data_IF_654618839680
#
_entry.id   IF_654618839680
#
_cell.length_a   1.000
_cell.length_b   1.000
_cell.length_c   1.000
_cell.angle_alpha   90.00
_cell.angle_beta   90.00
_cell.angle_gamma   90.00
#
_symmetry.space_group_name_H-M   'P 1'
#
loop_
_entity.id
_entity.type
_entity.pdbx_description
1 polymer ?
#
# COMPACT_ATOMS: atom_id res chain seq x y z
N UNK A 1 -57.18 -4.89 39.74
CA UNK A 1 -57.17 -3.55 39.04
C UNK A 1 -56.32 -3.30 37.86
N UNK A 2 -56.90 -4.07 36.59
CA UNK A 2 -57.58 -3.20 35.87
C UNK A 2 -57.06 -3.44 34.19
N UNK A 3 -57.14 -4.25 33.49
CA UNK A 3 -56.48 -4.44 32.08
C UNK A 3 -56.85 -2.98 31.27
N UNK A 4 -55.96 -3.12 30.38
CA UNK A 4 -55.96 -2.86 28.61
C UNK A 4 -55.02 -2.69 27.70
N UNK A 5 -54.42 -3.71 27.25
CA UNK A 5 -55.13 -3.76 25.85
C UNK A 5 -53.35 -2.92 24.63
N UNK A 6 -53.39 -3.84 23.87
CA UNK A 6 -52.29 -3.73 22.82
C UNK A 6 -53.58 -3.48 21.80
N UNK A 7 -53.08 -1.96 20.77
CA UNK A 7 -53.62 -2.29 19.56
C UNK A 7 -52.15 -1.86 18.27
N UNK A 8 -51.74 -2.34 17.47
CA UNK A 8 -51.44 -2.57 16.44
C UNK A 8 -51.71 -1.89 15.31
N UNK A 9 -50.83 -0.76 15.33
CA UNK A 9 -50.94 0.17 14.24
C UNK A 9 -49.99 0.19 13.36
N UNK A 10 -49.91 -0.38 12.69
CA UNK A 10 -48.46 -0.85 10.92
C UNK A 10 -48.92 0.72 9.91
N UNK A 11 -48.35 1.34 10.16
CA UNK A 11 -47.73 2.56 9.50
C UNK A 11 -47.14 2.61 8.26
N UNK A 12 -47.86 2.09 7.08
CA UNK A 12 -47.44 2.13 5.52
C UNK A 12 -46.65 3.73 4.86
N UNK A 13 -45.51 3.84 5.87
CA UNK A 13 -45.20 5.34 5.64
C UNK A 13 -44.05 5.26 3.95
N UNK A 14 -45.22 4.72 2.70
CA UNK A 14 -44.68 5.00 1.45
C UNK A 14 -44.06 6.34 1.52
N UNK A 15 -42.82 7.01 1.37
CA UNK A 15 -42.31 8.12 1.26
C UNK A 15 -42.50 8.15 -0.55
N UNK A 16 -43.36 9.01 -0.23
CA UNK A 16 -43.74 10.30 -1.71
C UNK A 16 -43.05 10.77 -2.03
N UNK A 17 -41.80 10.97 -2.63
CA UNK A 17 -41.09 12.34 -3.61
C UNK A 17 -41.92 13.33 -4.35
N UNK A 18 -42.00 14.05 -3.93
CA UNK A 18 -42.59 14.66 -4.87
C UNK A 18 -41.18 15.72 -5.71
N UNK A 19 -41.12 15.60 -7.05
CA UNK A 19 -40.44 16.58 -7.91
C UNK A 19 -40.23 15.58 -9.14
N UNK A 20 -40.97 15.06 -10.34
CA UNK A 20 -40.51 14.46 -10.99
C UNK A 20 -40.83 15.84 -12.13
N UNK A 21 -39.66 16.60 -12.49
CA UNK A 21 -39.85 17.50 -13.35
C UNK A 21 -38.30 18.25 -13.57
N UNK A 22 -37.26 18.14 -13.34
CA UNK A 22 -36.28 18.51 -13.59
C UNK A 22 -35.08 16.88 -14.04
N UNK A 23 -34.89 17.72 -14.77
CA UNK A 23 -34.33 16.38 -16.04
C UNK A 23 -33.32 15.73 -15.21
N UNK A 24 -32.99 13.96 -15.33
CA UNK A 24 -32.21 13.11 -14.61
C UNK A 24 -30.39 13.64 -15.05
N UNK A 25 -30.86 14.49 -15.67
CA UNK A 25 -29.07 14.96 -16.65
C UNK A 25 -28.26 15.76 -15.55
N UNK A 26 -29.53 16.48 -15.44
CA UNK A 26 -29.20 18.39 -14.74
C UNK A 26 -28.84 17.49 -13.07
N UNK A 27 -29.36 16.79 -12.88
CA UNK A 27 -29.56 16.13 -11.18
C UNK A 27 -27.84 15.45 -11.29
N UNK A 28 -27.49 14.74 -12.01
CA UNK A 28 -26.00 13.61 -12.96
C UNK A 28 -25.12 14.66 -12.57
N UNK A 29 -25.36 16.17 -13.45
CA UNK A 29 -24.43 17.28 -13.23
C UNK A 29 -24.06 17.89 -12.53
N UNK A 30 -25.02 18.46 -11.22
CA UNK A 30 -24.53 18.76 -10.03
C UNK A 30 -24.40 17.68 -9.35
N UNK A 31 -24.36 16.41 -9.01
CA UNK A 31 -24.04 15.20 -7.88
C UNK A 31 -22.40 15.26 -8.10
N UNK A 32 -22.36 15.60 -9.62
CA UNK A 32 -20.90 15.07 -10.30
C UNK A 32 -19.85 16.17 -9.74
N UNK A 33 -20.48 17.64 -9.91
CA UNK A 33 -19.97 18.98 -9.53
C UNK A 33 -19.39 18.70 -8.09
N UNK A 34 -20.58 18.22 -7.06
CA UNK A 34 -19.92 18.92 -5.89
C UNK A 34 -19.10 17.35 -5.54
N UNK A 35 -19.11 15.65 -6.10
CA UNK A 35 -18.02 14.99 -5.91
C UNK A 35 -17.10 15.64 -6.35
N UNK A 36 -16.65 16.21 -7.14
CA UNK A 36 -15.43 16.82 -8.08
C UNK A 36 -14.99 17.79 -7.08
N UNK A 37 -16.24 19.05 -6.33
CA UNK A 37 -15.48 19.87 -5.09
C UNK A 37 -15.11 18.99 -4.19
N UNK A 38 -15.59 17.93 -3.22
CA UNK A 38 -15.37 17.14 -1.91
C UNK A 38 -13.90 16.86 -2.35
N UNK A 39 -13.47 16.21 -3.48
CA UNK A 39 -12.16 15.61 -3.72
C UNK A 39 -11.12 16.54 -4.26
N UNK A 40 -11.44 17.56 -5.00
CA UNK A 40 -10.49 18.67 -5.26
C UNK A 40 -10.03 19.49 -3.73
N UNK A 41 -11.03 19.22 -2.99
CA UNK A 41 -10.93 20.16 -1.41
C UNK A 41 -9.74 18.94 -0.78
N UNK A 42 -10.10 17.67 -1.31
CA UNK A 42 -9.15 16.85 -0.24
C UNK A 42 -7.15 16.43 -1.47
N UNK A 43 -7.42 16.13 -2.45
CA UNK A 43 -6.24 15.91 -3.07
C UNK A 43 -5.37 17.41 -3.66
N UNK A 44 -6.44 18.62 -3.90
CA UNK A 44 -5.76 19.54 -4.18
C UNK A 44 -5.81 20.84 -3.48
N UNK A 45 -6.03 20.04 -1.91
CA UNK A 45 -5.69 21.16 -0.83
C UNK A 45 -4.53 22.52 -1.37
N UNK A 46 -4.76 23.18 -1.00
CA UNK A 46 -4.04 24.90 -1.27
C UNK A 46 -2.78 24.05 0.03
N UNK A 47 -3.17 23.92 0.64
CA UNK A 47 -2.05 23.95 2.24
C UNK A 47 -1.42 22.64 2.14
N UNK A 48 -1.40 22.10 1.04
CA UNK A 48 -1.25 20.53 0.75
C UNK A 48 0.51 20.74 -0.62
N UNK A 49 0.32 21.67 -0.86
CA UNK A 49 1.24 22.07 -2.07
C UNK A 49 2.30 21.92 -2.33
N UNK A 50 3.29 22.52 -1.55
CA UNK A 50 4.34 22.17 -0.76
C UNK A 50 5.02 20.08 -0.90
N UNK A 51 3.87 19.76 -0.38
CA UNK A 51 3.84 17.92 -0.43
C UNK A 51 3.92 17.51 -1.88
N UNK A 52 2.67 18.19 -2.13
CA UNK A 52 2.69 17.37 -3.81
C UNK A 52 3.77 18.08 -4.64
N UNK A 53 4.51 18.94 -4.48
CA UNK A 53 5.55 19.16 -5.08
C UNK A 53 7.17 18.85 -5.18
N UNK A 54 7.06 18.72 -3.38
CA UNK A 54 8.06 17.17 -3.33
C UNK A 54 7.85 16.04 -3.32
N UNK A 55 6.49 15.73 -3.87
CA UNK A 55 6.34 14.10 -4.33
C UNK A 55 6.62 14.18 -5.73
N UNK A 56 6.35 15.14 -6.79
CA UNK A 56 7.06 15.62 -7.99
C UNK A 56 7.98 15.34 -8.47
N UNK A 57 9.21 16.25 -7.42
CA UNK A 57 10.27 16.20 -7.44
C UNK A 57 11.06 15.41 -7.62
N UNK A 58 10.52 14.20 -7.25
CA UNK A 58 10.68 12.80 -6.82
C UNK A 58 11.02 11.99 -8.22
N UNK A 59 9.93 12.62 -9.07
CA UNK A 59 9.45 11.20 -10.15
C UNK A 59 10.83 11.43 -11.31
N UNK A 60 10.47 10.34 -11.69
CA UNK A 60 11.73 10.00 -13.10
C UNK A 60 11.58 10.92 -14.33
N UNK A 61 10.67 11.57 -14.61
CA UNK A 61 10.33 12.02 -15.73
C UNK A 61 9.58 13.50 -15.48
N UNK A 62 9.14 13.91 -16.12
CA UNK A 62 8.37 15.36 -16.10
C UNK A 62 6.86 14.96 -16.80
N UNK A 63 7.16 13.98 -17.33
CA UNK A 63 6.01 13.37 -18.01
C UNK A 63 4.58 12.32 -16.86
N UNK A 64 6.04 11.46 -16.17
CA UNK A 64 5.22 11.08 -14.76
C UNK A 64 4.20 12.17 -14.43
N UNK A 65 4.94 13.42 -14.00
CA UNK A 65 4.27 14.33 -13.28
C UNK A 65 2.98 14.71 -13.70
N UNK A 66 2.85 15.01 -14.89
CA UNK A 66 1.60 14.78 -15.58
C UNK A 66 0.63 14.26 -15.86
N UNK A 67 0.97 12.87 -15.82
CA UNK A 67 0.00 11.84 -15.41
C UNK A 67 -0.47 12.70 -14.10
N UNK A 68 0.25 12.03 -13.04
CA UNK A 68 0.21 12.18 -11.53
C UNK A 68 -0.93 13.50 -11.97
N UNK A 69 -0.57 14.53 -11.59
CA UNK A 69 -1.64 15.18 -12.01
C UNK A 69 -2.94 15.58 -12.38
N UNK A 70 -2.78 14.79 -13.52
CA UNK A 70 -4.34 14.74 -13.99
C UNK A 70 -5.17 13.83 -13.61
N UNK A 71 -4.35 12.93 -12.96
CA UNK A 71 -5.10 11.66 -12.27
C UNK A 71 -5.61 12.42 -10.84
N UNK A 72 -5.24 13.50 -10.17
CA UNK A 72 -5.59 14.22 -9.21
C UNK A 72 -6.74 15.39 -9.06
N UNK A 73 -7.13 15.62 -11.28
CA UNK A 73 -7.20 16.46 -11.22
C UNK A 73 -8.70 15.81 -11.42
N UNK A 74 -8.99 14.79 -11.92
CA UNK A 74 -10.25 14.08 -12.59
C UNK A 74 -10.59 12.98 -12.11
N UNK A 75 -9.60 12.47 -11.13
CA UNK A 75 -9.94 11.47 -10.64
C UNK A 75 -9.98 9.56 -11.44
N UNK A 76 -9.56 10.47 -12.79
CA UNK A 76 -9.55 8.96 -13.85
C UNK A 76 -8.03 8.01 -13.74
N UNK A 77 -8.26 6.85 -13.54
CA UNK A 77 -6.99 6.04 -14.35
C UNK A 77 -6.82 5.74 -15.59
N UNK A 78 -7.04 6.61 -16.47
CA UNK A 78 -7.34 6.43 -18.01
C UNK A 78 -5.65 6.59 -19.27
N UNK A 79 -5.72 5.98 -20.04
CA UNK A 79 -4.31 6.74 -21.14
C UNK A 79 -4.68 8.25 -21.09
N UNK A 80 -3.30 9.13 -21.58
CA UNK A 80 -3.83 10.56 -20.95
C UNK A 80 -4.23 11.08 -22.51
N UNK A 81 -4.41 10.00 -23.79
CA UNK A 81 -5.44 10.52 -24.90
C UNK A 81 -7.01 10.02 -25.45
N UNK A 82 -7.31 9.21 -23.84
CA UNK A 82 -8.44 8.72 -23.93
C UNK A 82 -9.67 9.82 -23.55
N UNK A 83 -10.97 9.63 -24.54
CA UNK A 83 -11.79 10.71 -23.89
C UNK A 83 -12.22 10.04 -22.56
N UNK A 84 -12.16 11.22 -22.13
CA UNK A 84 -13.02 11.50 -20.87
C UNK A 84 -14.66 12.19 -20.90
N UNK A 85 -15.26 12.13 -22.25
CA UNK A 85 -16.50 12.32 -21.86
C UNK A 85 -17.23 10.94 -21.93
N UNK A 86 -18.20 11.03 -20.97
CA UNK A 86 -18.97 9.57 -20.57
C UNK A 86 -18.54 9.24 -18.90
N UNK A 87 -17.51 10.02 -18.24
CA UNK A 87 -17.58 9.28 -16.83
C UNK A 87 -17.99 10.54 -16.22
N UNK A 88 -19.53 11.10 -16.23
CA UNK A 88 -20.17 11.31 -15.18
C UNK A 88 -20.98 10.98 -14.17
N UNK A 89 -20.61 9.83 -13.86
CA UNK A 89 -21.09 9.19 -12.37
C UNK A 89 -19.81 9.20 -11.40
N UNK A 90 -20.05 9.77 -10.12
CA UNK A 90 -19.08 9.12 -9.04
C UNK A 90 -19.00 7.83 -8.86
N UNK A 91 -17.81 7.47 -8.90
CA UNK A 91 -17.76 6.17 -8.52
C UNK A 91 -18.36 5.62 -6.57
N UNK A 92 -19.62 4.76 -6.67
CA UNK A 92 -20.03 4.53 -5.32
C UNK A 92 -18.87 4.06 -4.31
N UNK A 93 -17.84 3.29 -4.91
CA UNK A 93 -16.75 3.06 -3.43
C UNK A 93 -15.83 3.68 -2.90
N UNK A 94 -15.31 4.87 -3.85
CA UNK A 94 -14.97 5.97 -3.30
C UNK A 94 -15.78 6.89 -2.60
N UNK A 95 -17.23 7.30 -2.90
CA UNK A 95 -17.86 7.77 -1.97
C UNK A 95 -19.18 7.24 -1.47
N UNK A 96 -18.58 6.68 -0.82
CA UNK A 96 -19.44 6.00 0.03
C UNK A 96 -20.52 6.62 1.33
N UNK A 97 -20.01 7.63 1.85
CA UNK A 97 -20.43 8.84 2.77
C UNK A 97 -21.23 9.77 1.43
N UNK A 98 -22.37 10.44 1.59
CA UNK A 98 -22.24 11.51 1.03
C UNK A 98 -21.56 12.51 1.84
N UNK A 99 -20.81 13.48 0.59
CA UNK A 99 -19.92 14.54 1.30
C UNK A 99 -18.57 13.88 1.71
N UNK A 100 -18.05 12.93 1.73
CA UNK A 100 -16.76 12.30 2.28
C UNK A 100 -15.94 11.83 1.19
N UNK A 101 -14.69 12.09 0.73
CA UNK A 101 -13.47 11.62 -0.32
C UNK A 101 -13.25 10.42 0.44
N UNK A 102 -12.59 8.57 0.13
CA UNK A 102 -12.54 8.36 1.09
C UNK A 102 -10.85 7.75 1.13
N UNK A 103 -10.20 8.65 -0.17
CA UNK A 103 -8.75 8.27 -0.39
C UNK A 103 -7.87 9.66 0.23
N UNK A 104 -6.71 9.32 0.66
CA UNK A 104 -5.73 10.32 1.52
C UNK A 104 -5.02 11.35 -0.12
N UNK A 105 -4.67 12.36 0.22
CA UNK A 105 -4.42 13.34 -0.62
C UNK A 105 -2.84 12.76 -1.29
N UNK A 106 -2.10 11.66 -0.46
CA UNK A 106 -1.24 10.90 -1.13
C UNK A 106 -1.30 9.77 -2.55
N UNK A 107 -2.35 9.45 -2.35
CA UNK A 107 -2.99 8.25 -2.92
C UNK A 107 -2.44 8.07 -4.34
N UNK A 108 -1.74 6.89 -4.41
CA UNK A 108 -1.57 6.67 -6.14
C UNK A 108 -1.89 5.29 -6.28
N UNK A 109 -2.55 5.21 -7.91
CA UNK A 109 -2.80 3.94 -8.30
C UNK A 109 -1.64 3.19 -8.59
N UNK A 110 -0.09 3.66 -8.93
CA UNK A 110 0.68 3.04 -8.94
C UNK A 110 1.21 2.19 -7.87
N UNK A 111 0.94 2.51 -6.78
CA UNK A 111 1.42 1.88 -5.32
C UNK A 111 1.41 0.65 -4.88
N UNK A 112 -0.03 0.26 -5.77
CA UNK A 112 -0.34 -1.31 -5.23
C UNK A 112 0.29 -2.48 -6.67
N UNK A 113 1.11 -1.93 -7.40
CA UNK A 113 1.47 -2.87 -8.28
C UNK A 113 2.82 -2.67 -8.58
N UNK A 114 3.49 -3.87 -9.28
CA UNK A 114 4.88 -4.14 -9.17
C UNK A 114 5.33 -3.22 -10.41
N UNK A 115 5.83 -1.95 -9.97
CA UNK A 115 6.64 -0.95 -10.92
C UNK A 115 7.01 -1.26 -12.27
N UNK A 116 8.06 -2.04 -11.93
CA UNK A 116 8.77 -2.64 -13.11
C UNK A 116 7.86 -3.58 -14.32
N UNK A 117 6.90 -4.44 -13.45
CA UNK A 117 5.51 -4.63 -14.77
C UNK A 117 5.28 -3.90 -15.72
N UNK A 118 4.85 -3.04 -14.79
CA UNK A 118 3.63 -2.00 -15.47
C UNK A 118 4.70 -0.85 -16.49
N UNK A 119 6.12 -1.05 -15.46
CA UNK A 119 6.93 -0.36 -17.07
C UNK A 119 6.95 -0.66 -18.26
N UNK A 120 7.63 -2.10 -18.12
CA UNK A 120 7.53 -3.23 -19.22
C UNK A 120 6.42 -3.23 -20.47
N UNK A 121 4.99 -2.34 -20.13
CA UNK A 121 4.09 -2.77 -20.82
C UNK A 121 4.31 -2.00 -21.90
N UNK A 122 4.36 -2.75 -23.01
CA UNK A 122 3.93 -1.65 -24.56
C UNK A 122 2.91 -1.05 -24.47
N UNK A 123 3.11 0.30 -25.02
CA UNK A 123 2.04 1.36 -25.07
C UNK A 123 2.47 2.64 -26.42
N UNK A 124 1.67 2.58 -27.37
CA UNK A 124 1.50 3.70 -28.05
C UNK A 124 2.68 4.58 -27.54
N UNK A 125 2.36 4.93 -26.28
CA UNK A 125 2.29 6.37 -25.92
C UNK A 125 3.57 5.89 -24.65
N UNK A 126 4.92 6.13 -24.76
CA UNK A 126 5.81 5.59 -24.05
C UNK A 126 5.78 5.85 -22.59
N UNK A 127 5.44 7.54 -22.61
CA UNK A 127 5.78 8.40 -21.65
C UNK A 127 4.91 8.18 -20.44
N UNK A 128 3.62 7.65 -20.70
CA UNK A 128 2.32 7.95 -20.15
C UNK A 128 2.06 6.36 -19.03
N UNK A 129 2.90 6.60 -18.20
CA UNK A 129 2.80 5.92 -17.09
C UNK A 129 1.52 5.43 -16.37
N UNK A 130 0.77 6.22 -16.63
CA UNK A 130 -0.84 6.08 -16.16
C UNK A 130 -2.18 4.96 -17.49
N UNK A 131 -1.42 5.54 -18.46
CA UNK A 131 -2.20 4.15 -19.55
C UNK A 131 -0.90 3.13 -19.83
N UNK A 132 -0.20 2.80 -19.13
CA UNK A 132 1.15 2.11 -19.22
C UNK A 132 -0.08 1.06 -18.09
N UNK A 133 0.04 1.24 -16.57
CA UNK A 133 -0.88 1.01 -15.21
C UNK A 133 -2.29 0.30 -15.86
N UNK A 134 -3.12 1.46 -16.67
CA UNK A 134 -4.31 1.22 -17.33
C UNK A 134 -4.30 -0.01 -17.58
N UNK A 135 -3.64 -0.43 -19.16
CA UNK A 135 -2.81 -1.35 -20.07
C UNK A 135 -3.13 -3.03 -19.21
N UNK A 136 -1.51 -2.38 -18.06
CA UNK A 136 -1.54 -3.35 -17.12
C UNK A 136 -2.69 -4.03 -16.67
N UNK A 137 -3.62 -3.31 -15.77
CA UNK A 137 -4.59 -3.40 -14.84
C UNK A 137 -5.45 -4.13 -15.78
N UNK A 138 -5.99 -3.88 -16.87
CA UNK A 138 -6.96 -3.96 -18.06
C UNK A 138 -6.93 -5.47 -18.01
N UNK A 139 -5.31 -6.18 -18.56
CA UNK A 139 -4.82 -7.60 -18.97
C UNK A 139 -5.29 -8.13 -17.78
N UNK A 140 -4.78 -7.30 -16.33
CA UNK A 140 -4.79 -8.26 -14.94
C UNK A 140 -6.15 -9.02 -14.64
N UNK A 141 -7.13 -7.58 -14.56
CA UNK A 141 -8.27 -7.83 -14.64
C UNK A 141 -8.93 -9.26 -15.06
N UNK A 142 -8.64 -9.36 -16.54
CA UNK A 142 -9.56 -9.88 -18.00
C UNK A 142 -8.90 -11.34 -17.25
N UNK A 143 -7.57 -11.01 -16.92
CA UNK A 143 -6.88 -12.94 -16.87
C UNK A 143 -7.46 -13.53 -15.21
N UNK A 144 -7.89 -12.84 -14.52
CA UNK A 144 -8.04 -12.64 -13.24
C UNK A 144 -9.97 -13.14 -13.38
N UNK A 145 -10.71 -12.21 -14.19
CA UNK A 145 -12.09 -12.68 -14.43
C UNK A 145 -12.18 -14.03 -14.96
N UNK A 146 -11.29 -14.26 -15.96
CA UNK A 146 -11.78 -15.44 -17.22
C UNK A 146 -11.25 -17.07 -16.23
N UNK A 147 -9.80 -16.67 -15.16
CA UNK A 147 -10.04 -17.65 -14.36
C UNK A 147 -10.31 -17.65 -12.86
N UNK A 148 -11.15 -16.84 -12.35
CA UNK A 148 -12.43 -16.96 -11.83
C UNK A 148 -13.92 -17.48 -12.16
N UNK A 149 -13.94 -17.55 -13.59
CA UNK A 149 -14.87 -17.79 -14.08
C UNK A 149 -14.50 -19.37 -14.06
N UNK A 150 -13.74 -20.28 -14.24
CA UNK A 150 -13.88 -21.44 -13.60
C UNK A 150 -13.74 -21.98 -12.69
N UNK A 151 -13.18 -20.89 -11.32
CA UNK A 151 -13.38 -21.53 -10.08
C UNK A 151 -14.22 -21.71 -9.43
N UNK A 152 -14.54 -22.19 -8.23
CA UNK A 152 -15.77 -22.08 -7.60
C UNK A 152 -14.93 -21.45 -6.31
N UNK A 153 -15.28 -20.11 -5.80
CA UNK A 153 -15.14 -19.23 -4.65
C UNK A 153 -16.18 -19.01 -3.97
N UNK A 154 -16.13 -19.24 -2.77
CA UNK A 154 -16.73 -18.51 -1.53
C UNK A 154 -16.27 -17.48 -0.93
N UNK A 155 -16.77 -16.05 -0.93
CA UNK A 155 -16.02 -15.34 0.22
C UNK A 155 -16.60 -15.06 1.36
N UNK A 156 -16.14 -14.90 2.55
CA UNK A 156 -16.39 -14.75 3.86
C UNK A 156 -15.94 -13.33 4.34
N UNK A 157 -16.68 -12.76 4.21
CA UNK A 157 -15.93 -11.12 5.19
C UNK A 157 -16.42 -10.62 6.55
N UNK A 158 -15.26 -10.88 7.78
CA UNK A 158 -15.38 -10.55 9.07
C UNK A 158 -14.94 -8.93 9.25
N UNK A 159 -16.06 -8.06 9.64
CA UNK A 159 -15.38 -6.87 10.00
C UNK A 159 -15.21 -6.77 12.05
N UNK A 160 -14.17 -6.94 12.24
CA UNK A 160 -13.94 -6.61 13.70
C UNK A 160 -12.59 -7.26 13.47
N UNK A 161 -12.23 -6.83 15.11
CA UNK A 161 -10.33 -6.77 15.35
C UNK A 161 -10.15 -8.17 15.20
N UNK A 162 -8.67 -8.13 14.74
CA UNK A 162 -8.31 -9.07 14.12
C UNK A 162 -7.66 -10.45 15.85
N UNK A 163 -7.53 -9.48 16.66
CA UNK A 163 -7.27 -10.37 18.08
C UNK A 163 -8.77 -11.26 18.31
N UNK A 164 -9.93 -10.71 18.09
CA UNK A 164 -11.06 -11.67 18.22
C UNK A 164 -11.61 -12.22 17.25
N UNK A 165 -10.91 -12.77 16.33
CA UNK A 165 -11.07 -13.18 14.86
C UNK A 165 -11.15 -14.74 15.05
N UNK A 166 -9.74 -15.08 15.87
CA UNK A 166 -10.09 -16.47 15.41
C UNK A 166 -11.07 -18.02 16.40
N UNK A 167 -11.96 -17.12 17.52
CA UNK A 167 -12.57 -17.64 17.90
C UNK A 167 -13.93 -18.14 17.06
N UNK A 168 -14.27 -17.31 16.01
CA UNK A 168 -14.87 -17.45 14.84
C UNK A 168 -14.71 -18.08 13.98
N UNK A 169 -13.42 -18.17 13.81
CA UNK A 169 -12.59 -19.40 12.32
C UNK A 169 -12.76 -20.67 12.62
N UNK A 170 -12.81 -21.49 11.83
CA UNK A 170 -12.90 -23.16 11.97
C UNK A 170 -10.70 -23.54 11.93
N UNK A 171 -10.35 -24.24 13.13
CA UNK A 171 -8.96 -24.27 13.53
C UNK A 171 -8.92 -25.45 12.40
N UNK A 172 -6.92 -25.29 12.10
CA UNK A 172 -6.41 -26.41 10.72
C UNK A 172 -7.22 -26.40 9.27
N UNK A 173 -8.29 -25.18 9.21
CA UNK A 173 -8.77 -24.91 8.15
C UNK A 173 -8.20 -24.67 6.94
N UNK A 174 -7.00 -23.43 7.09
CA UNK A 174 -6.66 -22.69 6.16
C UNK A 174 -5.05 -23.12 5.38
N UNK A 175 -5.28 -23.41 4.57
CA UNK A 175 -3.96 -23.84 3.71
C UNK A 175 -3.02 -23.19 3.40
N UNK A 176 -3.49 -21.05 3.58
CA UNK A 176 -2.51 -20.30 3.22
C UNK A 176 -3.11 -19.08 3.96
N UNK A 177 -2.42 -18.37 4.91
CA UNK A 177 -2.98 -17.21 5.66
C UNK A 177 -1.90 -15.80 5.54
N UNK A 178 -2.86 -15.35 4.62
CA UNK A 178 -2.29 -14.01 4.22
C UNK A 178 -2.99 -12.76 4.90
N UNK A 179 -1.62 -12.35 6.04
CA UNK A 179 -2.09 -11.21 6.01
C UNK A 179 -1.44 -9.75 5.48
N UNK A 180 -2.69 -9.43 4.38
CA UNK A 180 -2.79 -8.63 3.75
C UNK A 180 -1.70 -7.34 3.34
N UNK A 181 -1.23 -7.28 2.38
CA UNK A 181 0.14 -6.67 1.73
C UNK A 181 0.13 -5.15 2.29
N UNK A 182 -1.21 -4.32 2.76
CA UNK A 182 -1.17 -3.00 3.67
C UNK A 182 -1.26 -2.83 5.42
N UNK A 183 -1.15 -4.44 5.78
CA UNK A 183 -1.02 -4.39 7.12
C UNK A 183 -0.20 -4.51 7.83
N UNK A 184 0.43 -3.38 8.48
CA UNK A 184 1.84 -3.62 9.50
C UNK A 184 1.39 -4.36 10.46
N UNK A 185 0.08 -4.89 10.70
CA UNK A 185 -0.31 -5.37 12.03
C UNK A 185 1.04 -6.40 12.91
N UNK A 186 1.93 -6.99 12.11
CA UNK A 186 2.91 -7.54 12.64
C UNK A 186 4.17 -6.95 13.12
N UNK A 187 4.26 -5.73 13.36
CA UNK A 187 5.13 -4.50 14.10
C UNK A 187 4.71 -4.17 14.86
N UNK A 188 6.25 -4.09 15.67
CA UNK A 188 5.89 -3.68 17.14
C UNK A 188 4.71 -3.37 17.88
N UNK A 189 4.77 -2.13 17.20
CA UNK A 189 4.03 -0.77 17.43
C UNK A 189 2.23 -1.35 17.07
N UNK A 190 1.77 -2.54 16.46
CA UNK A 190 0.35 -2.86 16.17
C UNK A 190 0.14 -4.45 17.42
N UNK A 191 0.28 -5.30 16.69
CA UNK A 191 -0.23 -6.52 17.17
C UNK A 191 0.93 -7.14 17.42
N UNK A 192 1.99 -7.16 16.65
CA UNK A 192 3.59 -7.58 17.06
C UNK A 192 3.72 -9.25 16.37
N UNK A 193 4.51 -9.61 16.01
CA UNK A 193 4.68 -11.30 15.53
C UNK A 193 4.27 -11.98 16.33
N UNK A 194 4.47 -11.86 17.65
CA UNK A 194 4.32 -13.53 18.89
C UNK A 194 3.02 -13.64 18.79
N UNK A 195 2.21 -12.14 19.07
CA UNK A 195 0.67 -12.42 19.66
C UNK A 195 0.11 -12.47 17.82
N UNK A 196 0.39 -12.18 16.67
CA UNK A 196 -0.27 -12.57 15.59
C UNK A 196 0.20 -13.71 15.02
N UNK A 197 0.62 -14.40 15.73
CA UNK A 197 1.40 -15.86 15.81
C UNK A 197 0.84 -17.13 16.32
N UNK A 198 0.23 -16.54 17.52
CA UNK A 198 -0.44 -17.52 18.75
C UNK A 198 -2.00 -17.54 17.96
N UNK A 199 -2.72 -16.10 17.38
CA UNK A 199 -3.59 -16.28 17.18
C UNK A 199 -4.04 -16.82 15.85
N UNK A 200 -3.32 -16.91 14.88
CA UNK A 200 -3.36 -18.06 13.70
C UNK A 200 -2.94 -19.00 13.25
N UNK A 201 -1.73 -19.21 13.82
CA UNK A 201 -1.02 -20.64 13.74
C UNK A 201 -2.04 -21.78 14.16
N UNK A 202 -2.75 -21.88 15.18
CA UNK A 202 -3.59 -22.85 15.40
C UNK A 202 -5.18 -23.10 13.93
N UNK A 203 -5.43 -22.18 13.11
CA UNK A 203 -6.51 -21.65 11.95
C UNK A 203 -5.56 -22.88 10.79
N UNK A 204 -4.06 -22.23 10.66
CA UNK A 204 -3.58 -23.16 9.67
C UNK A 204 -3.60 -25.07 9.97
N UNK A 205 -3.95 -25.34 8.58
CA UNK A 205 -3.60 -26.69 8.32
C UNK A 205 -2.30 -27.53 9.11
N UNK A 206 -2.72 -28.67 9.39
CA UNK A 206 -1.77 -29.61 10.35
C UNK A 206 -0.44 -29.68 9.11
N UNK A 207 0.87 -30.00 9.45
CA UNK A 207 1.89 -30.73 8.48
C UNK A 207 1.72 -31.57 7.60
N UNK A 208 0.48 -32.79 8.41
CA UNK A 208 0.28 -34.10 7.83
C UNK A 208 -0.40 -33.88 6.74
N UNK A 209 -1.67 -33.18 7.00
CA UNK A 209 -2.59 -32.59 6.20
C UNK A 209 -2.28 -31.87 4.84
N UNK A 210 -0.87 -30.87 4.95
CA UNK A 210 -0.89 -30.04 3.82
C UNK A 210 1.00 -29.51 4.49
N UNK A 211 1.54 -29.89 3.79
CA UNK A 211 3.42 -29.79 4.36
C UNK A 211 3.57 -28.48 3.57
N UNK A 212 2.45 -27.80 2.51
CA UNK A 212 2.71 -26.76 2.08
C UNK A 212 1.95 -25.54 2.71
N UNK A 213 1.33 -25.42 4.12
CA UNK A 213 0.26 -24.86 4.42
C UNK A 213 1.83 -23.42 5.09
N UNK A 214 0.95 -22.25 5.06
CA UNK A 214 1.73 -21.24 4.93
C UNK A 214 0.99 -20.03 5.83
N UNK A 215 2.04 -18.79 6.69
CA UNK A 215 1.70 -17.78 7.31
C UNK A 215 2.33 -17.19 6.79
N UNK A 216 1.87 -15.99 5.47
CA UNK A 216 2.58 -14.76 4.85
C UNK A 216 2.32 -13.76 6.04
N UNK A 217 3.73 -12.73 6.49
CA UNK A 217 3.38 -11.62 7.03
C UNK A 217 4.60 -10.85 6.21
N UNK A 218 4.08 -9.27 6.42
CA UNK A 218 4.69 -8.41 6.34
C UNK A 218 5.32 -7.19 6.74
N UNK A 219 6.48 -6.64 7.11
CA UNK A 219 7.22 -6.17 7.99
C UNK A 219 7.70 -4.63 7.55
N UNK A 220 6.58 -3.61 7.51
CA UNK A 220 6.93 -2.19 7.10
C UNK A 220 8.07 -1.26 7.78
N UNK A 221 7.50 -1.18 8.85
CA UNK A 221 8.50 -0.35 9.81
C UNK A 221 9.58 -0.92 10.19
N UNK A 222 9.96 -2.66 10.60
CA UNK A 222 10.40 -3.15 11.43
C UNK A 222 11.98 -2.70 11.41
N UNK A 223 12.32 -2.74 9.98
CA UNK A 223 14.21 -2.25 9.49
C UNK A 223 14.25 -0.46 10.18
N UNK A 224 13.32 0.20 10.01
CA UNK A 224 13.29 1.79 10.22
C UNK A 224 13.52 1.96 11.72
N UNK A 225 12.73 0.92 12.41
CA UNK A 225 12.66 1.11 14.06
C UNK A 225 13.96 0.85 14.63
N UNK A 226 14.40 -0.31 14.29
CA UNK A 226 15.65 -0.52 14.88
C UNK A 226 16.88 0.86 14.00
N UNK A 227 17.10 1.05 13.26
CA UNK A 227 18.02 2.28 12.43
C UNK A 227 17.48 3.61 12.94
N UNK A 228 16.49 3.82 13.71
CA UNK A 228 16.02 5.17 14.41
C UNK A 228 16.30 4.80 16.23
N UNK A 229 16.38 3.71 16.78
CA UNK A 229 16.80 3.22 17.63
C UNK A 229 18.26 3.53 18.13
N UNK A 230 19.21 3.02 16.88
CA UNK A 230 20.54 3.04 16.55
C UNK A 230 20.83 4.70 16.18
N UNK A 231 20.24 5.95 15.57
CA UNK A 231 20.35 7.15 15.51
C UNK A 231 20.45 8.00 17.07
N UNK A 232 19.37 7.26 17.80
CA UNK A 232 18.87 7.94 19.15
C UNK A 232 20.21 7.64 20.23
N UNK A 233 20.49 6.55 20.07
CA UNK A 233 21.90 5.83 20.94
C UNK A 233 23.32 6.85 20.07
N UNK A 234 22.88 6.99 19.25
CA UNK A 234 24.42 7.76 18.92
C UNK A 234 24.33 9.32 18.51
N UNK A 235 23.42 9.82 19.51
CA UNK A 235 23.30 11.61 19.47
C UNK A 235 24.82 11.77 20.00
N UNK A 236 25.11 12.52 18.92
CA UNK A 236 26.47 13.53 18.54
C UNK A 236 25.80 14.36 17.28
N UNK A 237 24.33 14.33 17.70
CA UNK A 237 23.92 15.68 16.56
C UNK A 237 24.87 16.44 15.39
N UNK A 238 25.18 15.50 14.32
CA UNK A 238 26.29 15.52 13.29
C UNK A 238 25.31 14.54 12.36
N UNK A 239 25.04 15.48 11.05
CA UNK A 239 24.69 14.75 10.18
C UNK A 239 25.19 13.13 9.94
N UNK A 240 25.17 12.15 9.53
CA UNK A 240 25.85 11.07 9.62
C UNK A 240 26.75 10.88 8.26
N UNK A 241 27.45 11.45 8.07
CA UNK A 241 28.20 11.49 6.37
C UNK A 241 28.17 10.25 6.01
N UNK A 242 27.95 9.14 6.82
CA UNK A 242 28.32 7.86 6.53
C UNK A 242 27.17 7.38 5.65
N UNK A 243 25.92 7.80 6.04
CA UNK A 243 24.87 7.20 4.56
C UNK A 243 24.81 8.12 3.58
N UNK A 244 25.19 9.48 4.09
CA UNK A 244 24.66 10.80 2.80
C UNK A 244 25.95 10.28 2.02
N UNK A 245 26.78 9.47 1.57
CA UNK A 245 28.25 9.47 0.72
C UNK A 245 27.63 8.62 -0.20
N UNK A 246 27.36 7.27 0.22
CA UNK A 246 26.53 6.34 -1.30
C UNK A 246 25.64 6.77 -1.61
N UNK A 247 24.37 7.76 -1.15
CA UNK A 247 23.54 7.84 -1.84
C UNK A 247 23.75 9.26 -2.91
N UNK A 248 24.69 10.23 -2.49
CA UNK A 248 25.23 11.10 -3.44
C UNK A 248 25.44 10.21 -4.79
N UNK A 249 26.37 9.45 -4.55
CA UNK A 249 26.67 8.57 -5.68
C UNK A 249 25.62 7.94 -6.81
N UNK A 250 24.28 7.81 -6.28
CA UNK A 250 23.10 8.00 -6.87
C UNK A 250 22.29 8.92 -6.94
N UNK A 251 22.94 10.01 -7.02
CA UNK A 251 21.98 11.25 -6.70
C UNK A 251 23.11 12.75 -7.28
N UNK A 252 23.64 12.69 -8.52
CA UNK A 252 25.08 12.92 -9.09
C UNK A 252 24.64 14.22 -9.06
N UNK A 253 23.57 15.14 -9.17
CA UNK A 253 23.09 16.69 -8.96
C UNK A 253 22.68 17.12 -8.17
N UNK A 254 23.06 16.56 -6.91
CA UNK A 254 22.62 16.79 -5.34
C UNK A 254 24.24 17.55 -4.94
N UNK A 255 24.56 18.69 -4.75
CA UNK A 255 25.49 18.94 -4.12
C UNK A 255 26.11 18.82 -2.49
N UNK A 256 27.15 18.19 -1.76
CA UNK A 256 26.97 18.57 -0.44
C UNK A 256 26.84 19.71 0.13
N UNK A 257 27.39 20.56 -0.90
CA UNK A 257 26.84 22.14 -0.15
C UNK A 257 25.87 22.72 -0.03
N UNK A 258 24.84 22.46 -1.41
CA UNK A 258 23.56 22.23 -1.09
C UNK A 258 22.78 22.33 -0.42
N UNK A 259 23.08 20.67 0.50
CA UNK A 259 22.19 20.39 1.47
C UNK A 259 22.80 20.76 2.67
N UNK A 260 23.91 21.44 3.06
CA UNK A 260 24.49 22.50 3.93
C UNK A 260 23.58 23.59 4.20
N UNK A 261 23.49 24.64 2.78
CA UNK A 261 23.20 25.74 2.75
C UNK A 261 21.45 25.32 2.70
N UNK A 262 21.16 24.66 2.06
CA UNK A 262 19.41 24.64 2.81
C UNK A 262 19.35 23.48 3.16
N UNK A 263 19.19 22.97 4.36
CA UNK A 263 18.87 21.86 4.90
C UNK A 263 17.37 21.30 5.23
N UNK A 264 16.64 22.56 4.73
CA UNK A 264 14.78 22.03 4.29
C UNK A 264 14.78 22.39 3.06
N UNK A 265 15.67 22.50 1.60
CA UNK A 265 15.49 22.30 0.46
C UNK A 265 14.95 21.09 0.01
N UNK A 266 14.36 20.93 -1.12
CA UNK A 266 13.92 19.83 -2.00
C UNK A 266 15.04 18.78 -2.23
N UNK A 267 16.27 18.97 -2.41
CA UNK A 267 17.33 18.13 -1.86
C UNK A 267 17.76 17.57 -0.88
N UNK A 268 17.44 18.18 0.54
CA UNK A 268 17.37 17.52 1.50
C UNK A 268 16.29 16.28 1.65
N UNK A 269 14.99 16.95 1.18
CA UNK A 269 13.84 15.42 1.76
C UNK A 269 14.14 14.45 0.51
N UNK A 270 14.76 15.09 -0.97
CA UNK A 270 14.77 13.74 -1.63
C UNK A 270 15.95 12.81 -1.56
N UNK A 271 17.04 13.11 -0.81
CA UNK A 271 17.73 12.61 0.17
C UNK A 271 17.60 11.40 1.00
N UNK A 272 17.18 12.63 2.20
CA UNK A 272 16.31 11.44 3.04
C UNK A 272 15.16 10.59 2.75
N UNK A 273 14.46 10.67 1.69
CA UNK A 273 13.11 9.72 1.29
C UNK A 273 13.81 8.69 0.93
N UNK A 274 15.47 8.94 0.20
CA UNK A 274 16.09 8.27 -0.43
C UNK A 274 16.64 6.66 0.78
N UNK A 275 16.75 7.21 2.00
CA UNK A 275 17.66 6.72 3.06
C UNK A 275 17.58 5.14 3.00
N UNK A 276 16.01 4.49 3.03
CA UNK A 276 15.98 3.52 2.80
C UNK A 276 16.53 2.31 1.99
N UNK A 277 17.24 3.01 0.90
CA UNK A 277 16.71 2.18 -0.61
C UNK A 277 18.24 1.68 -0.38
N UNK A 278 19.15 1.96 0.11
CA UNK A 278 20.53 1.77 0.31
C UNK A 278 20.45 1.25 1.65
N UNK A 279 19.82 1.08 2.55
CA UNK A 279 19.91 0.57 3.89
C UNK A 279 19.94 -0.97 3.53
N UNK A 280 21.16 -1.62 4.97
CA UNK A 280 21.00 -3.19 4.52
C UNK A 280 20.19 -3.66 5.38
N UNK A 281 19.03 -3.67 4.37
CA UNK A 281 17.85 -4.21 5.10
C UNK A 281 17.99 -5.99 5.79
N UNK A 282 18.62 -6.67 5.74
CA UNK A 282 19.12 -8.06 6.40
C UNK A 282 19.71 -7.83 7.46
N UNK A 283 20.64 -6.69 7.50
CA UNK A 283 21.51 -6.87 8.94
C UNK A 283 20.56 -6.32 9.99
N UNK A 284 19.89 -5.22 9.42
CA UNK A 284 18.46 -4.32 10.60
C UNK A 284 17.30 -5.39 10.79
N UNK A 285 17.12 -6.42 10.04
CA UNK A 285 16.30 -7.15 10.03
C UNK A 285 16.44 -8.44 11.05
N UNK A 286 17.70 -9.35 10.88
CA UNK A 286 18.49 -9.91 11.91
C UNK A 286 18.45 -9.36 13.26
N UNK A 287 18.92 -8.07 12.98
CA UNK A 287 18.91 -7.30 14.82
C UNK A 287 17.60 -7.21 15.11
N UNK A 288 16.94 -6.92 14.19
CA UNK A 288 14.94 -6.90 14.68
C UNK A 288 14.12 -8.07 15.18
N UNK A 289 14.85 -9.69 14.61
CA UNK A 289 14.65 -11.18 14.86
C UNK A 289 15.43 -11.35 16.51
N UNK A 290 16.58 -10.61 16.29
CA UNK A 290 17.28 -11.09 17.87
C UNK A 290 16.59 -10.25 18.83
N UNK A 291 16.30 -8.66 18.41
CA UNK A 291 15.45 -8.04 19.39
C UNK A 291 14.26 -8.92 20.17
N UNK A 292 13.51 -9.39 19.15
CA UNK A 292 12.15 -9.85 19.57
C UNK A 292 11.80 -10.65 19.36
N UNK A 293 13.60 -11.86 19.68
CA UNK A 293 13.95 -13.04 20.55
C UNK A 293 12.24 -14.29 19.48
N UNK A 294 12.95 -13.56 17.94
CA UNK A 294 12.18 -15.00 17.24
C UNK A 294 13.00 -16.36 17.43
N UNK A 295 13.89 -16.58 18.02
CA UNK A 295 14.28 -17.97 18.43
C UNK A 295 13.45 -18.93 19.45
N UNK A 296 12.88 -17.96 19.87
CA UNK A 296 11.63 -18.57 21.06
C UNK A 296 10.74 -19.03 20.60
N UNK A 297 10.35 -18.48 19.41
CA UNK A 297 8.96 -18.44 18.63
C UNK A 297 8.76 -20.21 18.22
N UNK A 298 9.41 -20.82 17.78
CA UNK A 298 9.33 -22.45 17.79
C UNK A 298 9.39 -22.77 18.35
N UNK A 299 10.08 -22.56 20.08
CA UNK A 299 9.66 -23.67 21.28
C UNK A 299 8.16 -23.09 21.54
N UNK A 300 7.75 -21.99 21.67
CA UNK A 300 7.05 -21.29 22.67
C UNK A 300 5.24 -21.28 21.59
N UNK A 301 5.21 -21.40 20.31
CA UNK A 301 4.21 -21.28 19.69
C UNK A 301 4.22 -23.25 18.46
N UNK A 302 5.00 -23.34 18.33
CA UNK A 302 5.45 -24.38 17.55
C UNK A 302 5.35 -24.28 15.65
N UNK A 303 5.99 -22.98 15.45
CA UNK A 303 5.85 -22.32 14.44
C UNK A 303 6.95 -21.79 14.21
N UNK A 304 7.86 -22.05 12.86
CA UNK A 304 9.05 -21.84 12.40
C UNK A 304 8.87 -20.89 11.19
N UNK A 305 10.11 -19.65 11.32
CA UNK A 305 10.10 -19.30 10.19
C UNK A 305 10.48 -20.21 8.73
N UNK A 306 10.25 -19.74 7.67
CA UNK A 306 10.94 -20.84 6.59
C UNK A 306 11.97 -19.71 6.05
N UNK A 307 13.56 -21.11 5.96
CA UNK A 307 14.88 -20.68 5.60
C UNK A 307 14.39 -19.40 3.89
N UNK A 308 13.44 -20.40 3.35
CA UNK A 308 13.44 -20.53 1.92
C UNK A 308 12.15 -20.32 1.43
N UNK A 309 11.72 -18.92 0.60
CA UNK A 309 10.19 -18.73 0.37
C UNK A 309 9.84 -19.59 -0.60
N UNK A 310 8.62 -19.73 -0.77
CA UNK A 310 7.79 -20.85 -1.50
C UNK A 310 6.90 -19.84 -2.48
N UNK A 311 6.44 -18.60 -1.51
CA UNK A 311 5.06 -17.90 -2.39
C UNK A 311 5.79 -16.09 -3.05
N UNK A 312 6.47 -15.79 -2.13
CA UNK A 312 6.56 -14.37 -2.22
C UNK A 312 8.32 -13.98 -1.90
N UNK A 313 8.96 -13.28 -3.08
CA UNK A 313 10.42 -12.91 -2.40
C UNK A 313 10.63 -12.58 -1.30
N UNK A 314 11.62 -12.52 -0.33
CA UNK A 314 12.14 -12.02 0.76
C UNK A 314 11.76 -10.48 0.55
N UNK A 315 12.50 -10.25 -0.34
CA UNK A 315 12.59 -8.39 -0.43
C UNK A 315 12.38 -7.73 -2.02
N UNK A 316 10.97 -8.48 -2.10
CA UNK A 316 10.79 -7.89 -3.78
C UNK A 316 10.87 -6.68 -4.17
N UNK A 317 11.22 -5.62 -3.33
CA UNK A 317 11.43 -4.10 -3.40
C UNK A 317 12.94 -3.55 -3.44
N UNK A 318 13.52 -4.87 -2.94
CA UNK A 318 14.82 -4.34 -2.64
C UNK A 318 15.79 -3.99 -3.57
N UNK A 319 16.20 -2.99 -4.10
CA UNK A 319 17.40 -2.57 -4.98
C UNK A 319 18.22 -3.67 -5.10
N UNK A 320 18.11 -3.99 -6.85
CA UNK A 320 18.87 -5.49 -6.94
C UNK A 320 20.02 -5.35 -7.64
N UNK A 321 20.29 -4.01 -8.21
CA UNK A 321 21.56 -3.94 -9.33
C UNK A 321 22.64 -2.43 -8.47
N UNK A 322 23.60 -3.23 -8.36
CA UNK A 322 25.02 -2.12 -7.75
C UNK A 322 25.39 -1.19 -8.82
N UNK A 323 25.22 0.10 -8.22
CA UNK A 323 25.92 1.64 -8.98
C UNK A 323 27.10 1.28 -9.60
N UNK A 324 26.74 1.62 -10.82
CA UNK A 324 27.69 1.54 -12.06
C UNK A 324 27.16 0.24 -13.14
N UNK A 325 26.78 -1.05 -12.36
CA UNK A 325 25.58 -2.11 -13.48
C UNK A 325 24.73 -0.97 -14.09
N UNK A 326 24.54 -1.85 -15.95
CA UNK A 326 23.52 -1.65 -16.36
C UNK A 326 22.30 -1.65 -16.14
N UNK A 327 21.41 -0.09 -16.07
CA UNK A 327 19.91 0.21 -15.40
C UNK A 327 20.14 0.20 -13.71
N UNK A 328 21.02 0.46 -13.18
CA UNK A 328 20.99 -0.12 -11.52
C UNK A 328 20.43 2.29 -11.28
N UNK A 329 20.84 2.95 -12.00
CA UNK A 329 20.33 4.30 -11.69
C UNK A 329 19.03 4.63 -11.91
N UNK A 330 18.10 3.74 -12.43
CA UNK A 330 17.01 3.78 -13.62
C UNK A 330 16.03 2.96 -12.55
N UNK A 331 16.68 1.69 -11.73
CA UNK A 331 16.16 1.15 -11.20
C UNK A 331 15.81 2.07 -9.46
N UNK A 332 17.15 2.68 -8.84
CA UNK A 332 17.49 3.52 -8.07
C UNK A 332 15.90 4.94 -8.01
N UNK A 333 16.26 5.80 -9.44
CA UNK A 333 15.56 6.61 -9.74
C UNK A 333 13.52 6.25 -9.55
N UNK A 334 13.71 5.42 -9.78
CA UNK A 334 12.09 4.58 -9.91
C UNK A 334 11.36 3.84 -8.84
N UNK A 335 12.51 3.57 -7.70
CA UNK A 335 12.21 3.36 -6.52
C UNK A 335 12.09 4.50 -5.65
N UNK A 336 12.66 5.81 -6.14
CA UNK A 336 12.43 6.74 -5.20
C UNK A 336 11.57 7.38 -5.92
N UNK A 337 10.86 7.56 -7.02
CA UNK A 337 9.36 8.12 -7.84
C UNK A 337 8.34 7.40 -6.88
N UNK A 338 8.86 5.94 -6.98
CA UNK A 338 7.40 4.88 -6.08
C UNK A 338 7.45 5.17 -4.66
N UNK A 339 5.78 4.51 -4.10
CA UNK A 339 6.02 4.65 -2.98
C UNK A 339 6.39 3.69 -1.87
N UNK A 340 7.16 2.65 -2.53
CA UNK A 340 8.21 1.54 -1.84
C UNK A 340 9.46 2.40 -0.97
N UNK A 341 9.77 1.70 -0.06
CA UNK A 341 10.39 1.87 0.66
C UNK A 341 11.73 1.04 0.91
N UNK A 342 11.46 0.13 -0.02
CA UNK A 342 12.37 -0.97 -0.34
C UNK A 342 12.90 -1.84 0.45
N UNK A 343 12.41 -1.86 1.70
CA UNK A 343 12.87 -2.60 3.17
C UNK A 343 11.40 -3.50 3.42
N UNK A 344 10.76 -3.12 2.94
CA UNK A 344 9.29 -4.26 2.94
C UNK A 344 9.95 -5.80 2.88
N UNK A 345 9.86 -6.57 4.11
CA UNK A 345 10.32 -7.58 4.41
C UNK A 345 9.39 -8.82 3.98
N UNK A 346 9.02 -9.82 3.55
CA UNK A 346 7.97 -11.03 3.41
C UNK A 346 8.70 -12.13 4.45
N UNK A 347 7.66 -12.45 5.44
CA UNK A 347 8.30 -13.64 6.45
C UNK A 347 7.20 -14.56 6.22
N UNK A 348 7.47 -16.01 5.35
CA UNK A 348 6.63 -16.95 5.66
C UNK A 348 6.84 -17.77 6.71
N UNK A 349 5.64 -18.30 7.23
CA UNK A 349 5.76 -18.90 8.78
C UNK A 349 5.01 -20.45 8.17
N UNK A 350 5.80 -21.44 8.90
CA UNK A 350 5.32 -22.69 9.17
C UNK A 350 4.94 -23.41 10.17
N UNK A 351 4.48 -24.28 10.61
CA UNK A 351 3.84 -25.23 11.58
C UNK A 351 4.82 -25.97 11.73
N UNK A 352 5.21 -25.98 12.96
CA UNK A 352 5.95 -27.51 12.80
C UNK A 352 5.30 -29.08 13.71
N UNK A 353 4.03 -28.70 14.35
CA UNK A 353 3.01 -30.22 14.91
C UNK A 353 1.95 -29.38 14.68
#
# INVERSE_FOLDING_TARGET
>A
MARSQEHSQTSDQRYVHPHLGQEPERLSRQVMAEARKIQTAVILAPERTDYRDRWYYKDVTPFMRLSKQRFRQDGLLLPFGHPRSGFDLPSPTLFQTPMSWSLCDQADPLSGWPPEEVRQVASPASNNEYGKLFLYLRHELINYLYRFSALHVDFELHNMDTRKLPPHLEKHKYARIERAKVSNITDQAYVGTREALSLLSPLLQTPEENSHATILTLYLNAMMEIAKADESLASSGKYDVGWVSPLLAYLPRISPMALAISPQGAESYKVWDSRSILLDAEEYFQRYTAEQKFHEIPRKLHVAMKSDHTTVDKWPTRLKSCLGQEGAQDEFDFLLASKLTSIERHVEWRRLE
#
